data_IF_750191360981
#
_entry.id   IF_750191360981
#
_cell.length_a   1.000
_cell.length_b   1.000
_cell.length_c   1.000
_cell.angle_alpha   90.00
_cell.angle_beta   90.00
_cell.angle_gamma   90.00
#
_symmetry.space_group_name_H-M   'P 1'
#
loop_
_entity.id
_entity.type
_entity.pdbx_description
1 polymer ?
#
# COMPACT_ATOMS: atom_id res chain seq x y z
N UNK A 1 -16.99 -13.25 14.36
CA UNK A 1 -15.37 -13.90 14.54
C UNK A 1 -14.57 -14.68 15.52
N UNK A 2 -14.50 -16.08 15.75
CA UNK A 2 -13.79 -16.39 16.83
C UNK A 2 -13.03 -17.61 16.55
N UNK A 3 -12.79 -18.29 15.37
CA UNK A 3 -12.10 -19.03 14.86
C UNK A 3 -10.68 -18.89 14.82
N UNK A 4 -9.37 -19.09 15.16
CA UNK A 4 -8.13 -18.61 14.88
C UNK A 4 -7.91 -19.49 13.11
N UNK A 5 -8.69 -20.36 13.20
CA UNK A 5 -8.62 -20.92 11.89
C UNK A 5 -9.56 -20.42 10.65
N UNK A 6 -9.85 -19.58 11.09
CA UNK A 6 -11.01 -19.00 9.90
C UNK A 6 -10.28 -18.20 8.97
N UNK A 7 -9.43 -17.16 9.48
CA UNK A 7 -8.53 -16.93 8.33
C UNK A 7 -7.53 -17.71 7.60
N UNK A 8 -7.03 -18.44 7.94
CA UNK A 8 -6.10 -19.48 7.57
C UNK A 8 -7.01 -19.90 6.04
N UNK A 9 -7.85 -20.78 6.59
CA UNK A 9 -9.13 -21.58 5.48
C UNK A 9 -9.91 -20.48 4.86
N UNK A 10 -9.82 -19.55 4.89
CA UNK A 10 -10.37 -18.45 3.99
C UNK A 10 -8.78 -17.76 2.77
N UNK A 11 -7.48 -18.10 3.48
CA UNK A 11 -6.64 -17.59 2.85
C UNK A 11 -6.27 -18.80 1.70
N UNK A 12 -6.49 -19.88 2.40
CA UNK A 12 -6.32 -21.06 1.24
C UNK A 12 -7.20 -21.17 0.58
N UNK A 13 -8.30 -20.95 0.78
CA UNK A 13 -9.41 -20.87 -0.61
C UNK A 13 -8.89 -19.58 -1.44
N UNK A 14 -8.75 -18.91 -1.10
CA UNK A 14 -8.34 -17.52 -2.32
C UNK A 14 -7.19 -17.81 -2.75
N UNK A 15 -6.11 -18.41 -2.36
CA UNK A 15 -4.84 -19.06 -3.26
C UNK A 15 -5.20 -20.26 -3.82
N UNK A 16 -6.58 -21.37 -3.50
CA UNK A 16 -7.28 -21.86 -4.57
C UNK A 16 -7.79 -20.95 -5.79
N UNK A 17 -8.54 -19.68 -5.64
CA UNK A 17 -9.19 -19.60 -6.47
C UNK A 17 -8.13 -18.81 -7.43
N UNK A 18 -6.94 -18.13 -6.88
CA UNK A 18 -6.04 -17.35 -7.57
C UNK A 18 -4.99 -18.75 -8.57
N UNK A 19 -4.75 -19.44 -8.07
CA UNK A 19 -3.74 -20.45 -8.74
C UNK A 19 -4.80 -20.79 -9.93
N UNK A 20 -6.49 -20.72 -9.96
CA UNK A 20 -7.49 -21.66 -11.06
C UNK A 20 -7.35 -20.84 -12.08
N UNK A 21 -7.77 -19.09 -11.53
CA UNK A 21 -8.33 -18.12 -12.17
C UNK A 21 -7.79 -17.19 -12.71
N UNK A 22 -6.38 -17.15 -12.15
CA UNK A 22 -5.68 -15.72 -12.23
C UNK A 22 -4.63 -16.00 -13.66
N UNK A 23 -4.04 -17.71 -13.83
CA UNK A 23 -3.74 -17.72 -15.04
C UNK A 23 -4.42 -17.45 -16.70
N UNK A 24 -6.03 -17.84 -16.24
CA UNK A 24 -7.23 -17.98 -17.20
C UNK A 24 -6.94 -16.56 -17.71
N UNK A 25 -7.51 -15.57 -17.13
CA UNK A 25 -8.04 -14.30 -17.04
C UNK A 25 -6.34 -13.26 -17.23
N UNK A 26 -4.93 -13.72 -17.07
CA UNK A 26 -3.90 -12.79 -17.26
C UNK A 26 -3.74 -12.51 -18.56
N UNK A 27 -4.01 -12.31 -19.69
CA UNK A 27 -4.48 -11.50 -20.84
C UNK A 27 -5.13 -10.41 -21.10
N UNK A 28 -6.23 -10.05 -20.19
CA UNK A 28 -6.86 -9.35 -19.73
C UNK A 28 -6.63 -8.87 -18.42
N UNK A 29 -5.63 -9.06 -17.34
CA UNK A 29 -5.67 -8.92 -16.62
C UNK A 29 -4.28 -9.32 -15.84
N UNK A 30 -3.33 -8.48 -16.41
CA UNK A 30 -1.84 -8.90 -16.13
C UNK A 30 -1.45 -8.57 -15.09
N UNK A 31 -2.08 -7.64 -14.31
CA UNK A 31 -1.89 -7.71 -12.28
C UNK A 31 -2.76 -8.01 -11.32
N UNK A 32 -2.37 -8.99 -10.21
CA UNK A 32 -3.22 -9.29 -9.50
C UNK A 32 -3.02 -9.43 -8.06
N UNK A 33 -3.05 -8.23 -7.13
CA UNK A 33 -2.58 -8.01 -6.21
C UNK A 33 -4.20 -8.26 -4.98
N UNK A 34 -3.25 -9.26 -3.56
CA UNK A 34 -4.55 -9.40 -3.11
C UNK A 34 -4.03 -9.12 -1.51
N UNK A 35 -5.32 -8.35 -1.03
CA UNK A 35 -4.64 -7.95 0.63
C UNK A 35 -5.74 -8.58 1.51
N UNK A 36 -5.76 -10.03 2.03
CA UNK A 36 -6.77 -10.81 2.87
C UNK A 36 -8.33 -10.42 1.25
N UNK A 37 -9.06 -9.44 1.69
CA UNK A 37 -10.43 -9.70 0.44
C UNK A 37 -9.96 -8.15 -0.06
N UNK A 38 -9.47 -7.47 0.33
CA UNK A 38 -9.11 -6.31 -1.12
C UNK A 38 -8.28 -6.84 -1.98
N UNK A 39 -8.74 -6.73 -3.05
CA UNK A 39 -7.87 -6.90 -4.57
C UNK A 39 -7.64 -5.88 -4.99
N UNK A 40 -6.30 -5.51 -5.52
CA UNK A 40 -6.18 -4.57 -6.56
C UNK A 40 -5.45 -5.00 -8.28
N UNK A 41 -6.18 -4.67 -8.94
CA UNK A 41 -5.66 -5.10 -10.15
C UNK A 41 -5.82 -4.43 -11.54
N UNK A 42 -4.85 -4.27 -12.75
CA UNK A 42 -5.24 -4.14 -13.79
C UNK A 42 -5.86 -4.21 -14.85
N UNK A 43 -6.89 -3.81 -15.31
CA UNK A 43 -8.20 -4.53 -16.66
C UNK A 43 -8.40 -4.23 -17.83
N UNK A 44 -8.05 -4.78 -18.96
CA UNK A 44 -7.68 -4.25 -20.17
C UNK A 44 -9.51 -3.64 -20.08
N UNK A 45 -9.61 -2.34 -20.98
CA UNK A 45 -10.82 -1.69 -21.23
C UNK A 45 -12.16 -2.14 -21.70
N UNK A 46 -12.93 -2.32 -21.34
CA UNK A 46 -14.16 -3.21 -22.15
C UNK A 46 -14.03 -4.48 -21.86
N UNK A 47 -13.35 -5.24 -20.91
CA UNK A 47 -13.71 -6.56 -20.40
C UNK A 47 -13.92 -6.64 -18.47
N UNK A 48 -14.65 -5.68 -18.03
CA UNK A 48 -14.34 -5.97 -16.63
C UNK A 48 -15.43 -6.65 -16.08
N UNK A 49 -16.88 -6.48 -16.80
CA UNK A 49 -17.96 -7.51 -16.49
C UNK A 49 -17.66 -8.80 -17.26
N UNK A 50 -16.75 -9.13 -17.99
CA UNK A 50 -16.28 -10.80 -18.23
C UNK A 50 -15.43 -11.32 -17.25
N UNK A 51 -14.58 -10.53 -16.85
CA UNK A 51 -13.99 -10.95 -15.74
C UNK A 51 -14.43 -11.05 -14.05
N UNK A 52 -15.70 -10.42 -14.00
CA UNK A 52 -16.11 -9.75 -12.72
C UNK A 52 -16.95 -11.15 -13.08
N UNK A 53 -17.79 -11.56 -13.80
CA UNK A 53 -18.27 -12.54 -14.04
C UNK A 53 -17.77 -14.27 -13.94
N UNK A 54 -16.99 -14.19 -14.45
CA UNK A 54 -15.91 -15.02 -14.66
C UNK A 54 -15.50 -15.63 -12.66
N UNK A 55 -15.15 -14.57 -11.86
CA UNK A 55 -14.68 -14.80 -10.36
C UNK A 55 -15.59 -15.23 -9.90
N UNK A 56 -16.97 -14.33 -9.97
CA UNK A 56 -18.21 -14.85 -9.41
C UNK A 56 -18.77 -15.92 -9.91
N UNK A 57 -18.32 -16.41 -11.05
CA UNK A 57 -18.69 -18.10 -11.32
C UNK A 57 -17.91 -18.86 -10.52
N UNK A 58 -16.74 -18.86 -9.96
CA UNK A 58 -16.27 -19.81 -9.18
C UNK A 58 -16.31 -20.64 -8.03
N UNK A 59 -17.46 -19.55 -6.64
CA UNK A 59 -17.86 -20.32 -6.10
C UNK A 59 -19.02 -19.60 -5.58
N UNK A 60 -20.30 -20.41 -5.42
CA UNK A 60 -22.40 -19.38 -4.92
C UNK A 60 -21.66 -18.76 -3.63
N UNK A 61 -20.62 -18.88 -2.48
CA UNK A 61 -21.27 -17.59 -1.62
C UNK A 61 -19.73 -16.61 -1.41
N UNK A 62 -18.66 -16.76 -2.87
CA UNK A 62 -18.04 -15.73 -2.76
C UNK A 62 -18.59 -14.70 -4.17
N UNK A 63 -18.44 -13.21 -3.61
CA UNK A 63 -18.50 -12.39 -4.36
C UNK A 63 -17.92 -11.28 -4.54
N UNK A 64 -17.13 -11.03 -5.76
CA UNK A 64 -16.81 -9.85 -6.34
C UNK A 64 -17.62 -8.40 -6.43
N UNK A 65 -17.05 -7.39 -5.76
CA UNK A 65 -18.00 -5.85 -6.66
C UNK A 65 -16.50 -5.54 -6.93
N UNK A 66 -16.29 -4.27 -7.72
CA UNK A 66 -15.53 -3.39 -8.03
C UNK A 66 -15.21 -2.18 -8.23
N UNK A 67 -14.54 -1.39 -7.55
CA UNK A 67 -14.37 0.31 -8.25
C UNK A 67 -13.47 0.21 -9.16
N UNK A 68 -13.93 1.42 -9.86
CA UNK A 68 -13.10 1.78 -11.02
C UNK A 68 -12.49 2.98 -10.90
N UNK A 69 -11.50 3.24 -11.59
CA UNK A 69 -10.59 4.58 -10.80
C UNK A 69 -11.45 5.72 -11.64
N UNK A 70 -10.95 6.77 -10.75
CA UNK A 70 -12.35 8.46 -11.02
C UNK A 70 -10.85 9.52 -10.91
N UNK A 71 -11.25 10.58 -12.19
CA UNK A 71 -10.67 11.19 -12.45
C UNK A 71 -8.62 10.38 -12.05
N UNK A 72 -8.13 9.64 -12.83
CA UNK A 72 -7.46 9.44 -12.77
C UNK A 72 -6.49 9.12 -11.44
N UNK A 73 -7.72 8.39 -10.25
CA UNK A 73 -7.00 8.08 -8.88
C UNK A 73 -7.95 6.84 -8.95
N UNK A 74 -7.14 6.02 -8.19
CA UNK A 74 -8.06 4.78 -7.03
C UNK A 74 -7.36 4.36 -5.79
N UNK A 75 -8.07 4.40 -4.99
CA UNK A 75 -7.56 4.27 -3.38
C UNK A 75 -7.42 2.53 -3.37
N UNK A 76 -6.32 2.42 -2.78
CA UNK A 76 -6.09 0.57 -2.29
C UNK A 76 -5.38 0.74 -0.66
N UNK A 77 -6.19 0.55 -0.01
CA UNK A 77 -5.82 0.41 1.56
C UNK A 77 -5.51 1.85 2.01
N UNK A 78 -4.36 1.79 2.48
CA UNK A 78 -3.92 2.79 3.08
C UNK A 78 -3.13 3.96 2.22
N UNK A 79 -3.39 3.44 0.83
CA UNK A 79 -2.66 4.39 -0.50
C UNK A 79 -3.41 4.93 -1.68
N UNK A 80 -3.57 6.10 -1.94
CA UNK A 80 -3.82 6.66 -3.27
C UNK A 80 -3.49 6.35 -4.29
N UNK A 81 -3.37 5.54 -5.43
CA UNK A 81 -2.65 5.76 -6.36
C UNK A 81 -3.12 6.72 -7.32
N UNK A 82 -2.27 7.18 -8.26
CA UNK A 82 -2.59 8.31 -8.74
C UNK A 82 -1.99 8.21 -10.45
N UNK A 83 -2.56 8.00 -11.68
CA UNK A 83 -2.21 8.22 -12.99
C UNK A 83 -1.89 9.77 -13.67
N UNK A 84 -0.83 9.91 -14.17
CA UNK A 84 -0.39 11.12 -14.62
C UNK A 84 -1.00 11.35 -16.05
N UNK A 85 -1.21 12.71 -16.86
CA UNK A 85 -1.21 12.50 -18.10
C UNK A 85 -0.22 11.48 -19.05
N UNK A 86 0.97 11.23 -18.82
CA UNK A 86 1.95 10.33 -19.43
C UNK A 86 1.83 9.35 -18.98
N UNK A 87 0.65 8.18 -18.54
CA UNK A 87 0.16 6.93 -18.01
C UNK A 87 1.43 6.63 -16.71
N UNK A 88 2.33 7.17 -16.18
CA UNK A 88 3.23 7.37 -14.96
C UNK A 88 2.49 6.97 -13.79
N UNK A 89 2.50 5.98 -12.53
CA UNK A 89 1.82 6.02 -11.65
C UNK A 89 2.32 6.49 -10.40
N UNK A 90 1.65 7.68 -9.77
CA UNK A 90 2.50 7.78 -8.49
C UNK A 90 1.19 7.70 -7.01
N UNK A 91 1.78 8.03 -6.04
CA UNK A 91 1.48 7.50 -4.58
C UNK A 91 1.10 8.24 -3.49
N UNK A 92 0.34 8.50 -2.82
CA UNK A 92 -0.24 9.01 -1.33
C UNK A 92 -0.53 8.47 -0.64
N UNK A 93 -0.35 8.67 0.77
CA UNK A 93 -1.11 8.12 1.83
C UNK A 93 -2.51 8.64 1.18
N UNK A 94 -3.16 7.59 1.42
CA UNK A 94 -4.78 7.90 1.85
C UNK A 94 -5.24 8.01 2.71
N UNK A 95 -6.36 8.75 3.08
CA UNK A 95 -7.29 8.52 4.36
C UNK A 95 -8.54 8.54 3.89
N UNK A 96 -9.57 8.01 4.66
CA UNK A 96 -10.97 8.27 4.40
C UNK A 96 -11.02 9.11 4.64
N UNK A 97 -12.46 9.93 4.53
CA UNK A 97 -13.34 11.23 5.14
C UNK A 97 -13.51 10.71 6.55
N UNK A 98 -13.60 9.81 6.81
CA UNK A 98 -14.44 9.61 8.32
C UNK A 98 -13.18 9.38 9.34
N UNK A 99 -11.52 9.40 8.37
CA UNK A 99 -10.46 9.77 9.82
C UNK A 99 -10.62 10.95 10.51
N UNK A 100 -10.75 10.61 11.74
CA UNK A 100 -11.03 11.89 13.04
C UNK A 100 -9.63 12.30 12.93
N UNK A 101 -8.08 12.10 13.02
CA UNK A 101 -7.08 12.04 13.16
C UNK A 101 -6.49 11.97 14.24
N UNK A 102 -7.32 10.97 15.14
CA UNK A 102 -7.37 11.20 16.67
C UNK A 102 -6.44 10.05 17.20
N UNK A 103 -5.59 9.56 17.84
CA UNK A 103 -4.82 9.15 18.39
C UNK A 103 -4.71 8.87 19.56
N UNK A 104 -3.35 8.40 20.33
CA UNK A 104 -3.38 8.65 21.68
C UNK A 104 -3.01 9.51 22.08
N UNK A 105 -3.65 10.33 22.90
CA UNK A 105 -3.63 11.78 23.20
C UNK A 105 -2.12 11.68 24.22
N UNK A 106 -1.32 12.97 24.14
CA UNK A 106 0.07 13.39 24.55
C UNK A 106 0.07 12.93 26.23
N UNK A 107 -1.02 13.37 26.54
CA UNK A 107 -1.60 13.07 28.17
C UNK A 107 -2.27 12.10 28.92
N UNK A 108 -2.64 11.25 27.87
CA UNK A 108 -3.53 10.04 28.14
C UNK A 108 -2.25 9.32 28.81
N UNK A 109 -2.76 8.58 30.30
CA UNK A 109 -2.12 7.33 30.94
C UNK A 109 -1.26 6.62 30.30
N UNK A 110 -1.35 6.28 28.68
CA UNK A 110 -0.40 5.33 28.13
C UNK A 110 1.11 5.42 28.05
N UNK A 111 1.81 4.56 28.17
CA UNK A 111 3.08 4.99 28.43
C UNK A 111 3.86 5.12 26.84
N UNK A 112 4.76 6.31 27.63
CA UNK A 112 5.13 7.02 26.12
C UNK A 112 5.73 6.72 24.81
N UNK A 113 6.33 4.99 25.45
CA UNK A 113 6.94 4.01 24.08
C UNK A 113 5.49 3.79 23.05
N UNK A 114 4.41 4.24 23.30
CA UNK A 114 3.58 3.56 22.79
C UNK A 114 2.70 4.73 21.88
N UNK A 115 3.11 5.38 22.72
CA UNK A 115 2.92 7.61 22.09
C UNK A 115 3.96 7.24 20.70
N UNK A 116 5.00 7.48 20.71
CA UNK A 116 6.23 7.63 20.36
C UNK A 116 6.29 6.83 19.08
N UNK A 117 5.75 4.93 19.50
CA UNK A 117 5.86 4.31 18.18
C UNK A 117 4.72 4.70 17.12
N UNK A 118 3.56 4.75 17.70
CA UNK A 118 3.09 5.53 16.83
C UNK A 118 2.99 6.23 15.33
N UNK A 119 3.82 7.46 16.60
CA UNK A 119 3.91 8.79 15.61
C UNK A 119 5.28 8.05 14.48
N UNK A 120 6.14 7.49 14.92
CA UNK A 120 7.22 6.72 14.61
C UNK A 120 6.61 5.49 12.79
N UNK A 121 5.77 5.15 13.46
CA UNK A 121 4.92 4.48 12.68
C UNK A 121 4.68 5.22 11.35
N UNK A 122 3.65 6.07 11.70
CA UNK A 122 3.19 7.20 10.49
C UNK A 122 4.24 7.65 9.67
N UNK A 123 5.04 8.66 10.48
CA UNK A 123 6.25 9.02 9.49
C UNK A 123 6.83 8.17 8.99
N UNK A 124 7.26 6.58 9.48
CA UNK A 124 7.84 5.63 8.46
C UNK A 124 7.23 5.59 7.03
N UNK A 125 5.67 4.98 7.44
CA UNK A 125 4.82 5.16 6.68
C UNK A 125 4.75 6.15 5.54
N UNK A 126 4.91 7.54 5.70
CA UNK A 126 4.67 8.63 4.89
C UNK A 126 5.56 8.21 4.07
N UNK A 127 7.67 7.99 4.33
CA UNK A 127 8.74 8.25 3.49
C UNK A 127 8.64 6.48 2.14
N UNK A 128 7.69 5.22 2.93
CA UNK A 128 7.70 4.35 2.40
C UNK A 128 6.53 4.35 0.78
N UNK A 129 5.02 5.08 1.46
CA UNK A 129 4.10 5.31 0.70
C UNK A 129 4.43 6.51 -0.58
N UNK A 130 4.39 7.69 0.10
CA UNK A 130 4.82 8.89 -1.02
C UNK A 130 5.91 8.35 -1.98
N UNK A 131 5.93 8.65 -3.60
CA UNK A 131 6.39 8.65 -4.43
C UNK A 131 6.87 9.64 -4.69
N UNK A 132 7.15 10.81 -4.45
CA UNK A 132 7.53 12.00 -4.41
C UNK A 132 7.56 13.19 -3.37
N UNK A 133 8.78 13.81 -3.60
CA UNK A 133 9.01 15.11 -2.48
C UNK A 133 7.55 16.01 -1.98
N UNK A 134 6.86 16.10 -3.13
CA UNK A 134 5.60 16.74 -2.79
C UNK A 134 4.74 16.21 -2.11
N UNK A 135 4.74 14.94 -2.29
CA UNK A 135 3.66 14.32 -1.30
C UNK A 135 4.18 13.83 0.25
N UNK A 136 5.61 13.97 -0.33
CA UNK A 136 5.81 13.60 1.24
C UNK A 136 6.06 14.90 2.03
N UNK A 137 6.14 15.64 1.94
CA UNK A 137 5.85 16.94 2.57
C UNK A 137 4.56 16.91 3.00
N UNK A 138 3.59 17.20 2.21
CA UNK A 138 2.21 17.24 2.62
C UNK A 138 2.09 16.49 3.51
N UNK A 139 2.30 15.13 3.67
CA UNK A 139 1.65 14.28 4.54
C UNK A 139 3.10 14.44 5.86
N UNK A 140 4.33 14.86 5.60
CA UNK A 140 4.64 15.14 6.78
C UNK A 140 4.05 16.28 7.56
N UNK A 141 3.98 17.62 6.77
CA UNK A 141 2.98 18.69 7.48
C UNK A 141 1.62 18.00 8.22
N UNK A 142 0.91 17.43 7.80
CA UNK A 142 0.00 16.77 7.87
C UNK A 142 0.52 16.37 9.27
N UNK A 143 0.96 15.03 9.34
CA UNK A 143 1.13 14.82 10.59
C UNK A 143 1.47 15.23 11.89
N UNK A 144 2.97 16.38 11.32
CA UNK A 144 2.93 17.36 12.42
C UNK A 144 1.71 18.11 12.94
N UNK A 145 0.79 18.85 12.21
CA UNK A 145 -0.27 18.91 13.05
C UNK A 145 -1.46 18.39 13.43
N UNK A 146 -1.52 17.03 13.15
CA UNK A 146 -2.62 15.96 13.72
C UNK A 146 -1.68 15.84 15.48
N UNK A 147 -0.38 15.77 14.75
CA UNK A 147 0.34 15.11 16.57
C UNK A 147 0.35 16.97 17.78
N UNK A 148 0.56 17.86 17.07
CA UNK A 148 0.60 18.62 17.87
C UNK A 148 -0.54 19.37 18.36
N UNK A 149 -1.19 19.68 17.21
CA UNK A 149 -2.46 20.59 17.75
C UNK A 149 -3.61 19.93 18.08
N UNK A 150 -3.65 18.65 17.39
CA UNK A 150 -5.24 17.81 17.52
C UNK A 150 -4.62 16.74 18.94
N UNK A 151 -3.27 16.34 19.13
CA UNK A 151 -3.08 14.88 20.24
C UNK A 151 -1.82 15.65 20.88
N UNK A 152 -1.96 16.80 20.83
CA UNK A 152 -1.10 17.93 21.73
C UNK A 152 0.27 17.26 22.16
N UNK A 153 1.12 16.92 21.75
CA UNK A 153 2.50 16.55 21.71
C UNK A 153 3.23 17.90 21.53
N UNK A 154 4.43 17.58 22.37
CA UNK A 154 5.17 18.59 22.35
C UNK A 154 6.29 18.67 20.98
N UNK A 155 6.68 19.78 20.37
CA UNK A 155 6.63 20.23 18.94
C UNK A 155 8.28 19.00 19.08
N UNK A 156 9.20 19.50 20.02
CA UNK A 156 10.30 18.75 20.50
C UNK A 156 10.26 17.28 19.91
N UNK A 157 9.61 16.43 20.51
CA UNK A 157 9.01 15.04 19.94
C UNK A 157 8.64 14.88 18.78
N UNK A 158 7.97 15.51 18.03
CA UNK A 158 7.40 15.48 17.07
C UNK A 158 8.63 15.32 16.12
N UNK A 159 9.63 16.58 16.33
CA UNK A 159 10.47 16.72 15.12
C UNK A 159 11.76 15.78 15.84
N UNK A 160 12.10 15.32 16.43
CA UNK A 160 13.35 14.05 16.90
C UNK A 160 12.73 12.99 16.38
N UNK A 161 10.88 12.76 16.24
CA UNK A 161 10.69 11.04 15.85
C UNK A 161 10.92 11.28 14.10
N UNK A 162 10.86 11.94 13.61
CA UNK A 162 10.98 12.70 12.53
C UNK A 162 12.58 12.32 12.13
N UNK A 163 13.38 13.05 12.86
CA UNK A 163 14.57 12.89 12.54
C UNK A 163 15.03 11.59 12.68
N UNK A 164 14.91 10.66 13.72
CA UNK A 164 15.42 9.33 13.90
C UNK A 164 14.74 8.24 12.84
N UNK A 165 13.69 8.67 12.50
CA UNK A 165 13.04 8.10 11.42
C UNK A 165 13.56 8.07 10.18
N UNK A 166 13.76 9.25 9.54
CA UNK A 166 15.03 9.86 8.43
C UNK A 166 15.98 9.40 8.44
N UNK A 167 17.06 9.62 9.77
CA UNK A 167 18.08 8.58 9.64
C UNK A 167 17.91 7.08 9.71
N UNK A 168 17.08 6.56 10.30
CA UNK A 168 17.05 5.33 10.30
C UNK A 168 16.78 4.53 8.89
N UNK A 169 15.87 5.19 8.28
CA UNK A 169 15.67 4.50 6.72
C UNK A 169 16.75 5.07 5.81
N UNK A 170 17.99 6.18 5.76
CA UNK A 170 18.94 6.45 5.31
C UNK A 170 20.77 5.07 5.94
N UNK A 171 20.01 4.65 7.17
CA UNK A 171 21.00 3.74 7.29
C UNK A 171 20.68 2.61 6.97
N UNK A 172 19.32 2.17 6.35
CA UNK A 172 19.14 0.78 6.49
C UNK A 172 19.12 0.90 4.77
N UNK A 173 19.00 1.82 3.98
CA UNK A 173 19.47 1.96 2.44
C UNK A 173 21.06 1.67 2.66
N UNK A 174 21.52 0.72 2.82
CA UNK A 174 23.19 0.30 2.26
C UNK A 174 23.42 0.80 1.23
N UNK A 175 24.96 1.05 0.95
CA UNK A 175 25.50 1.45 -0.69
C UNK A 175 24.74 0.62 -1.67
N UNK A 176 23.76 1.65 -2.17
CA UNK A 176 23.15 1.43 -3.95
C UNK A 176 23.97 0.73 -4.85
N UNK A 177 23.34 -0.68 -4.63
CA UNK A 177 24.49 -1.26 -6.19
C UNK A 177 24.08 -0.87 -6.80
N UNK A 178 24.47 -0.25 -7.67
CA UNK A 178 25.11 0.26 -9.14
C UNK A 178 23.43 -0.55 -9.96
N UNK A 179 22.51 0.91 -9.68
CA UNK A 179 21.53 1.28 -10.87
C UNK A 179 22.51 1.92 -11.72
N UNK A 180 23.20 0.77 -12.63
CA UNK A 180 23.53 1.00 -14.13
C UNK A 180 22.89 1.70 -14.99
N UNK A 181 22.84 2.66 -15.35
CA UNK A 181 21.97 3.57 -16.08
C UNK A 181 22.24 2.49 -17.64
N UNK A 182 20.79 1.54 -17.83
CA UNK A 182 20.72 1.25 -18.94
C UNK A 182 20.23 2.50 -20.18
N UNK A 183 20.78 3.57 -20.60
CA UNK A 183 20.35 4.02 -21.85
C UNK A 183 20.39 3.35 -23.25
N UNK A 184 19.47 3.15 -23.78
CA UNK A 184 18.72 2.61 -25.43
C UNK A 184 18.71 1.11 -25.04
N UNK A 185 17.30 0.74 -25.30
CA UNK A 185 16.51 0.43 -26.57
C UNK A 185 14.81 0.37 -26.05
N UNK A 186 14.19 0.99 -27.19
CA UNK A 186 12.79 1.00 -27.00
C UNK A 186 11.62 -0.35 -27.11
N UNK A 187 11.73 -0.27 -25.12
CA UNK A 187 10.47 -0.60 -24.57
C UNK A 187 10.40 -0.23 -23.47
N UNK A 188 9.01 -0.22 -24.07
CA UNK A 188 7.97 0.64 -22.51
C UNK A 188 8.22 0.67 -21.34
N UNK A 189 9.16 0.66 -20.47
CA UNK A 189 9.62 0.79 -19.23
C UNK A 189 8.58 0.70 -17.78
N UNK A 190 7.87 -0.20 -18.24
CA UNK A 190 6.97 -0.71 -16.87
C UNK A 190 7.35 -0.16 -15.15
N UNK A 191 7.50 1.04 -15.19
CA UNK A 191 7.64 1.24 -13.73
C UNK A 191 6.83 0.65 -12.43
N UNK A 192 7.46 -0.29 -12.23
CA UNK A 192 6.77 -1.06 -11.20
C UNK A 192 6.94 -0.56 -9.89
N UNK A 193 5.64 -0.09 -9.30
CA UNK A 193 5.17 -0.01 -8.13
C UNK A 193 5.90 -0.41 -7.15
N UNK A 194 6.53 -0.12 -6.57
CA UNK A 194 6.75 -0.58 -5.05
C UNK A 194 5.74 -0.26 -3.88
N UNK A 195 5.15 -0.85 -3.39
CA UNK A 195 3.78 -1.64 -2.42
C UNK A 195 4.75 -1.87 -1.40
N UNK A 196 4.69 -1.04 -0.60
CA UNK A 196 5.34 -1.56 0.82
C UNK A 196 4.10 -1.52 1.62
N UNK A 197 3.66 -2.92 1.70
CA UNK A 197 2.62 -3.48 2.25
C UNK A 197 3.20 -3.23 4.00
N UNK A 198 2.39 -2.78 4.97
CA UNK A 198 2.87 -2.90 6.35
C UNK A 198 2.68 -4.17 6.78
N UNK A 199 3.90 -4.53 7.14
CA UNK A 199 4.03 -5.69 8.42
C UNK A 199 3.14 -6.88 8.13
N UNK A 200 3.61 -8.09 6.66
CA UNK A 200 2.97 -8.89 6.97
C UNK A 200 3.72 -9.94 6.78
N UNK A 201 4.81 -10.29 7.77
CA UNK A 201 5.31 -11.27 7.94
C UNK A 201 6.46 -11.98 7.10
N UNK A 202 6.86 -13.26 7.57
CA UNK A 202 7.47 -14.39 6.39
C UNK A 202 6.06 -14.68 5.26
N UNK A 203 5.11 -14.40 5.33
CA UNK A 203 4.36 -14.60 4.12
C UNK A 203 4.27 -13.58 3.52
N UNK A 204 4.78 -11.78 3.95
CA UNK A 204 4.85 -10.68 2.67
C UNK A 204 5.83 -11.12 2.02
N UNK A 205 7.01 -11.66 2.63
CA UNK A 205 8.12 -11.42 2.06
C UNK A 205 8.02 -12.72 0.36
N UNK A 206 7.05 -13.50 0.53
CA UNK A 206 6.42 -14.47 -0.50
C UNK A 206 5.94 -13.55 -1.93
N UNK A 207 5.44 -12.52 -1.11
CA UNK A 207 4.30 -12.04 -2.20
C UNK A 207 5.61 -10.92 -2.61
N UNK A 208 6.50 -9.98 -2.03
CA UNK A 208 7.72 -9.48 -2.81
C UNK A 208 8.43 -10.37 -3.27
N UNK A 209 8.80 -11.31 -3.48
CA UNK A 209 9.31 -12.18 -4.06
C UNK A 209 8.90 -12.51 -5.65
N UNK A 210 7.26 -12.70 -5.48
CA UNK A 210 6.42 -13.18 -6.37
C UNK A 210 6.52 -11.70 -7.42
N UNK A 211 6.98 -10.63 -6.89
CA UNK A 211 6.60 -9.21 -7.49
C UNK A 211 8.06 -9.39 -8.20
N UNK A 212 9.13 -9.34 -8.15
CA UNK A 212 9.95 -9.68 -8.83
C UNK A 212 10.67 -10.17 -9.69
N UNK A 213 9.41 -11.43 -9.61
CA UNK A 213 9.24 -12.19 -10.94
C UNK A 213 8.75 -11.59 -12.16
N UNK A 214 7.89 -10.89 -12.04
CA UNK A 214 7.06 -10.17 -13.15
C UNK A 214 6.95 -8.58 -13.18
N UNK A 215 8.61 -8.29 -12.79
CA UNK A 215 9.38 -6.94 -12.80
C UNK A 215 10.38 -7.36 -14.00
#
# INVERSE_FOLDING_TARGET
MGSPLGPVLANIFMVHLETVLVPTLSTFMPLWLRYVDDTFTFIKEGKIDEIISSLNSFHPNIKFTHEIEQNKCISFLDVRVIKNDAGLLSREVFRKDTDTNVYLHWQSFAPDIWKIGTLKGLFRRAFLVCSNEQFLQKEISHLKFVFTKINKYPNSVVEKSLKEVKEKLQTTAGPENNRQDLTNDETVSIVTPHISLPYGGKQGQGIVQKFKKYL
#
